data_IF_231593284189
#
_entry.id   IF_231593284189
#
_cell.length_a   1.000
_cell.length_b   1.000
_cell.length_c   1.000
_cell.angle_alpha   90.00
_cell.angle_beta   90.00
_cell.angle_gamma   90.00
#
_symmetry.space_group_name_H-M   'P 1'
#
loop_
_entity.id
_entity.type
_entity.pdbx_description
1 polymer ?
#
# COMPACT_ATOMS: atom_id res chain seq x y z
N UNK A 1 -9.68 1.62 11.35
CA UNK A 1 -9.26 0.33 10.67
C UNK A 1 -7.59 2.16 9.79
N UNK A 2 -8.00 2.66 9.75
CA UNK A 2 -7.19 3.70 8.84
C UNK A 2 -5.85 4.24 10.09
N UNK A 3 -5.82 4.56 11.04
CA UNK A 3 -5.09 4.46 12.24
C UNK A 3 -3.95 3.67 11.96
N UNK A 4 -4.98 1.89 12.25
CA UNK A 4 -4.05 0.92 12.52
C UNK A 4 -3.37 0.57 10.84
N UNK A 5 -3.58 1.11 9.55
CA UNK A 5 -3.09 1.07 8.19
C UNK A 5 -2.02 2.50 8.51
N UNK A 6 -2.32 3.18 8.61
CA UNK A 6 -0.75 4.66 9.18
C UNK A 6 0.19 3.91 10.44
N UNK A 7 -0.53 3.37 11.51
CA UNK A 7 0.52 2.65 12.28
C UNK A 7 1.31 1.99 11.70
N UNK A 8 0.82 0.66 10.64
CA UNK A 8 1.27 -0.03 10.30
C UNK A 8 2.65 0.38 9.23
N UNK A 9 1.90 0.99 8.36
CA UNK A 9 2.81 1.74 6.74
C UNK A 9 4.16 2.49 7.57
N UNK A 10 3.57 3.43 8.80
CA UNK A 10 4.86 4.17 9.38
C UNK A 10 5.96 2.90 9.95
N UNK A 11 5.77 1.84 10.28
CA UNK A 11 6.72 0.72 10.86
C UNK A 11 7.97 0.90 9.95
N UNK A 12 7.11 0.49 8.71
CA UNK A 12 7.90 0.14 7.16
C UNK A 12 8.30 1.54 6.26
N UNK A 13 8.08 2.32 6.38
CA UNK A 13 8.20 3.63 6.02
C UNK A 13 9.72 3.70 5.53
N UNK A 14 10.53 3.25 5.78
CA UNK A 14 12.18 3.22 5.71
C UNK A 14 12.55 2.12 5.49
N UNK A 15 11.92 0.71 5.10
CA UNK A 15 12.47 -0.15 5.08
C UNK A 15 12.89 -0.36 3.79
N UNK A 16 13.82 -0.86 2.81
CA UNK A 16 14.70 -1.20 1.38
C UNK A 16 13.24 -1.59 0.91
N UNK A 17 13.72 -1.33 -0.64
CA UNK A 17 12.77 -2.44 -1.50
C UNK A 17 12.91 -3.14 -1.83
N UNK A 18 12.21 -4.62 -1.64
CA UNK A 18 13.56 -5.97 -2.11
C UNK A 18 12.12 -6.67 -2.82
N UNK A 19 12.47 -6.81 -4.21
CA UNK A 19 11.15 -7.72 -4.72
C UNK A 19 10.61 -8.78 -4.01
N UNK A 20 9.71 -9.36 -4.00
CA UNK A 20 8.94 -10.07 -3.08
C UNK A 20 8.90 -9.98 -1.77
N UNK A 21 9.34 -9.06 -1.25
CA UNK A 21 9.33 -8.77 -0.06
C UNK A 21 8.05 -8.20 0.30
N UNK A 22 7.58 -8.72 1.82
CA UNK A 22 6.71 -8.44 2.77
C UNK A 22 5.40 -9.64 2.37
N UNK A 23 5.64 -10.59 1.68
CA UNK A 23 4.58 -11.63 0.91
C UNK A 23 5.07 -12.90 2.06
N UNK A 24 5.61 -12.66 3.30
CA UNK A 24 5.46 -13.68 4.43
C UNK A 24 4.21 -13.61 5.03
N UNK A 25 3.62 -14.79 5.31
CA UNK A 25 2.19 -14.40 6.43
C UNK A 25 3.01 -14.30 8.09
N UNK A 26 4.13 -14.85 8.25
CA UNK A 26 4.51 -13.69 9.53
C UNK A 26 4.33 -12.69 10.04
N UNK A 27 4.52 -12.10 11.08
CA UNK A 27 3.58 -10.88 11.99
C UNK A 27 5.08 -10.29 11.84
N UNK A 28 6.12 -10.39 11.74
CA UNK A 28 7.89 -10.24 11.97
C UNK A 28 7.74 -9.08 11.08
N UNK A 29 9.04 -8.13 11.83
CA UNK A 29 9.16 -7.38 10.37
C UNK A 29 10.03 -7.73 9.47
N UNK A 30 10.46 -7.92 8.44
CA UNK A 30 10.92 -8.47 7.12
C UNK A 30 12.23 -7.28 6.62
N UNK A 31 13.16 -7.97 6.06
CA UNK A 31 14.39 -7.24 5.69
C UNK A 31 13.98 -5.80 4.43
N UNK A 32 12.53 -5.73 3.74
CA UNK A 32 12.61 -4.89 2.67
C UNK A 32 10.44 -5.55 2.18
N UNK A 33 10.42 -4.46 2.02
CA UNK A 33 8.96 -4.40 1.55
C UNK A 33 8.81 -4.06 -0.27
N UNK A 34 8.28 -4.78 -1.37
CA UNK A 34 7.72 -4.40 -2.19
C UNK A 34 6.85 -3.66 -2.19
N UNK A 35 6.21 -3.29 -3.66
CA UNK A 35 4.94 -2.42 -3.39
C UNK A 35 3.67 -3.00 -2.91
N UNK A 36 3.58 -4.26 -3.30
CA UNK A 36 2.16 -4.70 -3.22
C UNK A 36 2.71 -5.38 -1.49
N UNK A 37 3.69 -6.02 -1.62
CA UNK A 37 3.92 -6.23 0.17
C UNK A 37 3.61 -5.12 1.04
N UNK A 38 4.26 -3.97 0.49
CA UNK A 38 4.16 -2.70 1.11
C UNK A 38 2.87 -2.33 1.74
N UNK A 39 1.41 -2.50 0.67
CA UNK A 39 -0.04 -1.94 1.12
C UNK A 39 -0.44 -3.49 1.90
N UNK A 40 -0.39 -4.22 1.31
CA UNK A 40 -0.47 -5.99 1.86
C UNK A 40 -0.38 -5.75 3.61
N UNK A 41 0.72 -5.36 3.89
CA UNK A 41 1.26 -5.35 5.45
C UNK A 41 0.41 -4.07 5.92
N UNK A 42 -0.49 -2.61 5.33
CA UNK A 42 -0.79 -1.90 6.00
C UNK A 42 -2.02 -2.40 6.12
N UNK A 43 -2.97 -2.95 5.42
CA UNK A 43 -4.46 -3.32 5.17
C UNK A 43 -4.50 -4.84 6.09
N UNK A 44 -3.32 -5.70 5.90
CA UNK A 44 -3.58 -6.76 7.00
C UNK A 44 -3.62 -6.26 8.54
N UNK A 45 -2.79 -5.02 9.04
CA UNK A 45 -2.58 -4.85 10.19
C UNK A 45 -4.16 -4.03 10.29
N UNK A 46 -4.77 -3.26 9.38
CA UNK A 46 -5.80 -2.77 9.73
C UNK A 46 -7.43 -3.99 9.47
N UNK A 47 -7.22 -4.96 9.11
CA UNK A 47 -7.81 -6.14 9.33
C UNK A 47 -8.76 -6.53 8.21
N UNK A 48 -8.28 -5.61 6.89
CA UNK A 48 -8.90 -5.16 5.54
C UNK A 48 -8.41 -6.36 4.44
N UNK A 49 -7.18 -7.00 4.67
CA UNK A 49 -7.37 -8.57 4.10
C UNK A 49 -6.43 -9.49 5.11
N UNK A 50 -6.58 -10.41 4.84
CA UNK A 50 -6.50 -11.90 5.61
C UNK A 50 -4.55 -12.37 5.56
N UNK A 51 -4.19 -12.07 4.17
CA UNK A 51 -3.11 -12.50 3.56
C UNK A 51 -2.33 -11.44 2.51
N UNK A 52 -1.73 -11.70 2.72
CA UNK A 52 -0.35 -10.74 1.46
C UNK A 52 -0.93 -10.94 0.19
N UNK A 53 -1.20 -9.91 -0.79
CA UNK A 53 -1.75 -10.13 -2.47
C UNK A 53 -0.51 -9.35 -2.75
N UNK A 54 -0.21 -9.72 -4.49
CA UNK A 54 0.42 -9.03 -5.64
C UNK A 54 -0.86 -8.48 -6.26
N UNK A 55 0.17 -6.79 -6.17
CA UNK A 55 -0.60 -5.97 -7.09
C UNK A 55 -1.99 -6.31 -8.00
N UNK A 56 -1.62 -7.24 -9.09
CA UNK A 56 -3.02 -7.83 -9.68
C UNK A 56 -4.32 -8.66 -9.18
N UNK A 57 -4.11 -8.53 -8.00
CA UNK A 57 -4.96 -9.11 -6.87
C UNK A 57 -6.08 -7.84 -6.46
N UNK A 58 -5.31 -6.75 -6.43
CA UNK A 58 -5.64 -5.16 -6.25
C UNK A 58 -6.95 -4.81 -7.34
N UNK A 59 -6.55 -5.28 -8.34
CA UNK A 59 -7.04 -4.37 -9.49
C UNK A 59 -8.68 -4.56 -9.41
N UNK A 60 -9.22 -6.14 -8.70
CA UNK A 60 -10.30 -5.90 -8.61
C UNK A 60 -11.09 -6.32 -7.12
N UNK A 61 -9.93 -5.75 -6.25
CA UNK A 61 -10.22 -5.59 -5.15
C UNK A 61 -11.71 -4.94 -4.16
N UNK A 62 -12.27 -5.80 -3.85
CA UNK A 62 -13.55 -4.88 -2.96
C UNK A 62 -14.17 -3.74 -3.72
N UNK A 63 -14.30 -2.87 -3.61
CA UNK A 63 -15.37 -1.87 -4.66
C UNK A 63 -14.47 -0.98 -5.70
N UNK A 64 -14.83 -0.04 -6.71
CA UNK A 64 -14.34 0.16 -7.93
C UNK A 64 -14.37 1.94 -7.10
N UNK A 65 -13.26 2.54 -7.77
CA UNK A 65 -13.41 3.53 -7.16
C UNK A 65 -12.36 4.50 -5.94
N UNK A 66 -11.92 6.11 -5.80
CA UNK A 66 -11.55 6.33 -5.00
C UNK A 66 -13.03 6.31 -3.43
N UNK A 67 -11.67 5.85 -2.66
CA UNK A 67 -12.81 5.55 -1.44
C UNK A 67 -12.00 6.95 -0.49
N UNK A 68 -13.00 7.15 0.77
CA UNK A 68 -13.38 8.43 1.21
C UNK A 68 -11.54 8.20 2.22
N UNK A 69 -11.45 7.31 2.76
CA UNK A 69 -9.95 7.37 4.02
C UNK A 69 -8.77 6.59 2.92
N UNK A 70 -9.12 5.73 2.28
CA UNK A 70 -7.89 4.38 2.02
C UNK A 70 -8.54 4.34 0.40
N UNK A 71 -7.98 4.22 -0.47
CA UNK A 71 -7.92 4.03 -2.24
C UNK A 71 -6.43 3.17 -2.27
N UNK A 72 -6.24 2.13 -2.96
CA UNK A 72 -5.69 1.02 -3.32
C UNK A 72 -5.56 1.73 -5.06
N UNK A 73 -4.41 2.01 -5.45
CA UNK A 73 -3.82 1.62 -6.74
C UNK A 73 -2.99 0.94 -7.59
N UNK A 74 -3.64 -0.21 -8.02
CA UNK A 74 -3.13 -1.28 -8.83
C UNK A 74 -3.39 -1.48 -10.16
N UNK A 75 -2.08 -1.99 -10.53
CA UNK A 75 -1.92 -2.72 -12.20
C UNK A 75 -1.17 -3.56 -12.35
N UNK A 76 -0.68 -4.04 -13.11
CA UNK A 76 -0.34 -5.30 -13.73
C UNK A 76 1.33 -5.24 -13.17
N UNK A 77 1.83 -4.18 -12.92
CA UNK A 77 3.22 -3.70 -12.58
C UNK A 77 3.75 -3.02 -11.27
N UNK A 78 2.88 -2.19 -10.78
CA UNK A 78 2.89 -1.12 -9.77
C UNK A 78 1.70 -1.60 -8.95
N UNK A 79 1.78 -1.48 -7.50
CA UNK A 79 0.96 -0.36 -6.43
C UNK A 79 1.29 0.26 -5.43
N UNK A 80 0.34 1.18 -5.21
CA UNK A 80 0.45 2.06 -4.10
C UNK A 80 -1.08 2.71 -3.48
N UNK A 81 -1.03 3.03 -2.60
CA UNK A 81 -2.42 3.50 -2.09
C UNK A 81 -1.94 4.74 -1.03
N UNK A 82 -3.39 5.58 -1.44
CA UNK A 82 -3.62 6.80 -0.49
C UNK A 82 -4.30 6.48 0.40
N UNK A 83 -3.50 7.13 1.79
CA UNK A 83 -4.21 6.70 2.84
C UNK A 83 -4.35 7.95 3.80
N UNK A 84 -5.85 8.73 4.10
CA UNK A 84 -6.00 10.21 4.88
C UNK A 84 -5.42 10.72 3.97
N UNK A 85 -5.67 10.93 2.81
CA UNK A 85 -4.62 12.21 1.56
C UNK A 85 -3.41 12.17 1.63
N UNK A 86 -2.65 10.91 2.05
CA UNK A 86 -1.16 11.13 1.91
C UNK A 86 -0.54 9.35 0.98
N UNK A 87 0.24 9.85 -0.26
CA UNK A 87 0.60 8.93 -0.75
C UNK A 87 1.76 7.66 -0.05
N UNK A 88 1.61 6.38 0.08
CA UNK A 88 2.14 5.70 0.12
C UNK A 88 2.33 4.84 -0.70
N UNK A 89 3.80 4.91 -1.26
CA UNK A 89 4.16 4.26 -2.83
C UNK A 89 5.65 4.23 -2.22
N UNK A 90 6.38 2.91 -2.96
CA UNK A 90 8.06 2.53 -2.62
C UNK A 90 8.38 3.61 -4.39
N UNK A 91 7.58 4.31 -5.25
CA UNK A 91 8.33 4.66 -5.88
C UNK A 91 9.17 6.39 -5.45
N UNK A 92 8.20 6.40 -4.38
CA UNK A 92 8.74 8.07 -3.30
C UNK A 92 9.98 7.82 -2.71
N UNK A 93 10.65 6.70 -2.57
CA UNK A 93 11.64 6.39 -2.16
C UNK A 93 13.03 7.13 -2.37
N UNK A 94 12.90 7.51 -3.67
CA UNK A 94 14.45 8.30 -4.52
C UNK A 94 14.35 9.72 -3.83
N UNK A 95 12.66 10.14 -4.01
CA UNK A 95 12.66 11.77 -3.88
C UNK A 95 12.37 11.87 -2.29
N UNK A 96 12.28 11.06 -1.47
CA UNK A 96 11.60 11.57 -0.26
C UNK A 96 12.83 10.74 0.95
N UNK A 97 14.25 10.73 0.72
CA UNK A 97 15.62 9.81 1.43
C UNK A 97 14.96 8.59 1.83
N UNK A 98 14.27 7.64 1.15
CA UNK A 98 13.82 6.40 1.55
C UNK A 98 12.96 6.33 2.13
N UNK A 99 12.05 7.44 2.11
CA UNK A 99 10.73 7.27 2.84
C UNK A 99 9.25 6.70 1.81
N UNK A 100 8.28 6.32 2.13
CA UNK A 100 7.29 5.55 1.11
C UNK A 100 6.24 6.65 1.38
N UNK A 101 6.46 7.72 2.30
CA UNK A 101 4.93 8.80 2.47
C UNK A 101 5.26 10.00 1.15
N UNK A 102 4.47 10.50 0.78
CA UNK A 102 4.70 11.97 0.31
C UNK A 102 3.17 12.07 0.14
N UNK A 103 3.23 13.64 0.41
CA UNK A 103 2.14 14.67 -0.23
C UNK A 103 1.87 14.97 -2.00
N UNK A 104 3.01 14.68 -2.21
CA UNK A 104 2.57 14.62 -3.70
C UNK A 104 1.84 13.02 -4.26
N UNK A 105 0.80 13.26 -4.58
CA UNK A 105 0.13 11.76 -5.22
C UNK A 105 0.00 12.03 -6.88
N UNK A 106 0.70 10.75 -7.34
CA UNK A 106 1.26 10.76 -8.20
C UNK A 106 -0.37 10.18 -9.34
N UNK A 107 0.07 10.32 -10.68
CA UNK A 107 -0.81 10.39 -11.58
C UNK A 107 -1.09 8.79 -11.24
N UNK A 108 -2.44 8.52 -11.25
CA UNK A 108 -3.27 7.49 -11.04
C UNK A 108 -4.10 7.05 -12.75
N UNK A 109 -3.80 7.50 -13.97
CA UNK A 109 -3.77 6.89 -14.64
C UNK A 109 -3.23 5.86 -15.45
N UNK A 110 -3.79 4.62 -15.93
CA UNK A 110 -3.64 3.17 -15.90
C UNK A 110 -3.13 2.27 -14.10
N UNK A 111 -4.07 2.82 -13.53
CA UNK A 111 -4.27 2.08 -11.81
C UNK A 111 -5.55 1.76 -12.33
N UNK A 112 -6.17 1.13 -11.94
CA UNK A 112 -7.44 0.47 -10.95
C UNK A 112 -7.56 1.07 -9.69
N UNK A 113 -8.21 2.30 -9.06
CA UNK A 113 -8.53 2.72 -7.81
C UNK A 113 -9.74 1.67 -7.42
N UNK A 114 -9.39 1.38 -6.17
CA UNK A 114 -10.22 0.47 -5.28
C UNK A 114 -10.16 0.93 -3.84
N UNK A 115 -11.11 0.90 -3.08
CA UNK A 115 -11.47 0.99 -1.97
C UNK A 115 -12.02 -0.16 -1.10
N UNK A 116 -11.62 -0.52 0.16
CA UNK A 116 -12.86 -1.06 1.34
C UNK A 116 -13.84 -0.84 1.84
N UNK A 117 -14.55 0.20 1.44
CA UNK A 117 -15.68 0.86 1.74
C UNK A 117 -16.04 2.17 2.15
N UNK A 118 -16.67 3.09 2.56
CA UNK A 118 -17.07 4.49 3.28
C UNK A 118 -17.19 4.47 4.56
N UNK A 119 -15.84 3.58 5.23
CA UNK A 119 -16.01 4.36 6.56
C UNK A 119 -14.29 5.31 6.64
#
# INVERSE_FOLDING_TARGET
>A
MVKKAIAAANRIRLKPYIYGGGHSMSRKLQKGYDCSGSVSYALRAAGLIGYPMPSGSFVRWKQPGAGKWITTYANGGHMYMVIAGLSFDTSNMSSTGGNRWSTAIRSSRGFSARHPGNF
#
